data_IF_454105734457
#
_entry.id   IF_454105734457
#
_cell.length_a   1.000
_cell.length_b   1.000
_cell.length_c   1.000
_cell.angle_alpha   90.00
_cell.angle_beta   90.00
_cell.angle_gamma   90.00
#
_symmetry.space_group_name_H-M   'P 1'
#
loop_
_entity.id
_entity.type
_entity.pdbx_description
1 polymer ?
#
# COMPACT_ATOMS: atom_id res chain seq x y z
N UNK A 1 7.11 23.50 -10.83
CA UNK A 1 6.61 23.06 -9.59
C UNK A 1 6.21 21.58 -9.08
N UNK A 2 6.75 20.76 -8.39
CA UNK A 2 6.59 19.25 -8.43
C UNK A 2 5.06 19.15 -8.16
N UNK A 3 4.47 18.17 -8.39
CA UNK A 3 2.98 17.73 -8.32
C UNK A 3 3.12 16.83 -7.31
N UNK A 4 2.19 16.90 -6.29
CA UNK A 4 2.31 16.15 -5.11
C UNK A 4 0.90 14.86 -5.81
N UNK A 5 1.83 13.81 -5.56
CA UNK A 5 0.47 12.55 -6.35
C UNK A 5 1.38 11.67 -5.86
N UNK A 6 0.85 10.48 -5.82
CA UNK A 6 1.30 8.88 -5.31
C UNK A 6 2.29 8.51 -6.65
N UNK A 7 3.66 8.02 -6.62
CA UNK A 7 3.98 8.25 -7.44
C UNK A 7 3.76 6.65 -8.44
N UNK A 8 3.86 6.69 -9.78
CA UNK A 8 3.31 5.49 -10.65
C UNK A 8 3.41 4.36 -10.17
N UNK A 9 4.83 4.36 -10.13
CA UNK A 9 5.47 2.67 -9.70
C UNK A 9 4.18 2.06 -8.52
N UNK A 10 3.90 2.67 -7.46
CA UNK A 10 3.39 2.49 -6.32
C UNK A 10 1.73 2.05 -7.02
N UNK A 11 1.28 2.84 -7.56
CA UNK A 11 -0.53 2.87 -8.09
C UNK A 11 -0.44 1.50 -9.18
N UNK A 12 0.36 0.95 -9.73
CA UNK A 12 0.78 0.29 -10.15
C UNK A 12 0.76 -1.40 -9.70
N UNK A 13 1.56 -1.40 -8.69
CA UNK A 13 1.75 -2.42 -7.64
C UNK A 13 0.18 -2.29 -7.06
N UNK A 14 -0.70 -1.10 -6.79
CA UNK A 14 -1.38 -1.33 -5.81
C UNK A 14 -2.83 -2.10 -6.82
N UNK A 15 -2.89 -1.45 -8.24
CA UNK A 15 -3.47 -1.92 -9.35
C UNK A 15 -3.57 -3.57 -9.09
N UNK A 16 -2.15 -3.80 -9.47
CA UNK A 16 -1.86 -5.57 -9.94
C UNK A 16 -2.52 -6.19 -8.40
N UNK A 17 -2.15 -6.22 -7.93
CA UNK A 17 -3.24 -7.00 -6.22
C UNK A 17 -4.14 -6.94 -6.64
N UNK A 18 -5.19 -5.59 -6.45
CA UNK A 18 -6.79 -5.83 -6.68
C UNK A 18 -6.82 -6.61 -8.41
N UNK A 19 -5.78 -6.48 -9.36
CA UNK A 19 -6.68 -7.56 -10.02
C UNK A 19 -6.65 -8.77 -10.16
N UNK A 20 -5.00 -9.34 -9.22
CA UNK A 20 -4.93 -10.78 -8.74
C UNK A 20 -6.23 -11.10 -7.97
N UNK A 21 -6.04 -10.39 -7.30
CA UNK A 21 -7.97 -10.88 -6.06
C UNK A 21 -9.17 -10.70 -7.22
N UNK A 22 -9.38 -10.48 -8.13
CA UNK A 22 -10.45 -10.36 -8.85
C UNK A 22 -10.96 -11.33 -9.71
N UNK A 23 -8.80 -11.76 -10.10
CA UNK A 23 -9.30 -13.22 -10.87
C UNK A 23 -9.43 -14.44 -9.78
N UNK A 24 -9.19 -14.48 -8.51
CA UNK A 24 -9.45 -15.52 -7.36
C UNK A 24 -10.54 -15.11 -7.19
N UNK A 25 -11.31 -14.20 -7.11
CA UNK A 25 -12.56 -14.08 -6.71
C UNK A 25 -13.79 -15.06 -7.94
N UNK A 26 -13.32 -14.61 -9.23
CA UNK A 26 -13.65 -15.24 -10.24
C UNK A 26 -13.58 -17.03 -10.15
N UNK A 27 -12.31 -17.51 -9.79
CA UNK A 27 -12.14 -18.66 -9.13
C UNK A 27 -13.14 -19.26 -9.28
N UNK A 28 -14.10 -18.66 -8.19
CA UNK A 28 -15.51 -19.07 -6.80
C UNK A 28 -14.70 -19.84 -5.58
N UNK A 29 -15.68 -21.18 -5.27
CA UNK A 29 -14.88 -21.89 -4.31
C UNK A 29 -15.12 -20.78 -2.86
N UNK A 30 -14.17 -21.63 -1.97
CA UNK A 30 -13.35 -20.79 -0.95
C UNK A 30 -12.45 -20.05 -0.95
N UNK A 31 -11.78 -19.95 -2.10
CA UNK A 31 -10.83 -19.15 -2.81
C UNK A 31 -11.87 -17.76 -2.53
N UNK A 32 -12.57 -17.65 -3.62
CA UNK A 32 -13.48 -16.45 -3.77
C UNK A 32 -14.15 -15.87 -2.56
N UNK A 33 -14.76 -16.23 -2.01
CA UNK A 33 -15.28 -15.57 -0.02
C UNK A 33 -13.65 -14.51 0.20
N UNK A 34 -12.71 -15.72 0.22
CA UNK A 34 -11.20 -14.99 1.27
C UNK A 34 -10.99 -14.16 0.47
N UNK A 35 -10.97 -13.84 -0.98
CA UNK A 35 -10.02 -13.14 -1.57
C UNK A 35 -11.03 -11.83 -1.72
N UNK A 36 -12.44 -11.96 -1.37
CA UNK A 36 -13.56 -10.70 -1.22
C UNK A 36 -13.06 -10.00 -0.17
N UNK A 37 -12.98 -10.94 1.04
CA UNK A 37 -12.66 -10.56 2.43
C UNK A 37 -11.12 -9.61 2.39
N UNK A 38 -10.31 -9.93 1.81
CA UNK A 38 -8.94 -9.48 1.46
C UNK A 38 -8.98 -8.32 0.52
N UNK A 39 -9.94 -7.92 -0.81
CA UNK A 39 -10.38 -7.12 -1.29
C UNK A 39 -10.85 -5.88 -0.89
N UNK A 40 -11.84 -6.24 0.03
CA UNK A 40 -12.65 -5.11 1.24
C UNK A 40 -12.06 -4.65 2.41
N UNK A 41 -10.73 -5.17 2.38
CA UNK A 41 -9.48 -4.46 3.36
C UNK A 41 -8.61 -3.91 2.41
N UNK A 42 -8.33 -4.32 1.62
CA UNK A 42 -7.59 -3.48 0.40
C UNK A 42 -7.64 -2.21 -0.17
N UNK A 43 -8.90 -2.11 -0.55
CA UNK A 43 -9.39 -0.95 -1.65
C UNK A 43 -9.55 0.30 -0.79
N UNK A 44 -10.18 0.13 0.59
CA UNK A 44 -10.18 1.46 1.42
C UNK A 44 -8.54 1.76 1.83
N UNK A 45 -7.88 0.77 1.92
CA UNK A 45 -6.67 0.82 2.47
C UNK A 45 -5.83 1.40 1.53
N UNK A 46 -5.29 1.08 0.30
CA UNK A 46 -5.21 1.57 -0.92
C UNK A 46 -5.13 2.98 -1.07
N UNK A 47 -6.37 3.04 -0.97
CA UNK A 47 -6.86 4.89 -1.37
C UNK A 47 -6.69 5.55 0.14
N UNK A 48 -6.31 5.08 1.29
CA UNK A 48 -5.49 6.01 2.25
C UNK A 48 -4.24 6.39 2.16
N UNK A 49 -3.74 5.57 1.57
CA UNK A 49 -2.11 5.17 0.74
C UNK A 49 -2.25 5.69 -0.30
N UNK A 50 -2.60 6.33 -0.63
CA UNK A 50 -2.47 7.04 -1.97
C UNK A 50 -3.04 8.23 -1.93
N UNK A 51 -4.04 8.97 -1.11
CA UNK A 51 -4.48 9.88 -0.67
C UNK A 51 -3.64 10.78 0.53
N UNK A 52 -3.23 9.95 1.20
CA UNK A 52 -2.61 10.40 2.76
C UNK A 52 -1.24 9.93 3.04
N UNK A 53 -0.73 9.06 2.45
CA UNK A 53 0.86 8.65 2.79
C UNK A 53 1.66 8.41 1.59
N UNK A 54 1.24 8.97 0.58
CA UNK A 54 2.43 8.21 -0.53
C UNK A 54 2.75 9.65 -1.43
N UNK A 55 1.93 10.68 -1.91
CA UNK A 55 1.64 11.70 -2.28
C UNK A 55 3.11 12.27 -2.11
N UNK A 56 3.65 12.73 -1.18
CA UNK A 56 5.14 13.56 -0.77
C UNK A 56 6.39 12.49 -1.43
N UNK A 57 6.51 11.27 -1.51
CA UNK A 57 7.30 10.61 -1.97
C UNK A 57 7.98 10.97 -3.19
N UNK A 58 6.59 11.99 -4.12
CA UNK A 58 6.90 12.39 -5.40
C UNK A 58 8.10 13.67 -5.25
N UNK A 59 8.39 14.32 -4.09
CA UNK A 59 9.76 14.83 -3.54
C UNK A 59 10.78 14.55 -3.83
N UNK A 60 11.15 13.06 -3.25
CA UNK A 60 12.02 12.63 -3.11
C UNK A 60 13.03 12.75 -3.97
N UNK A 61 12.99 12.72 -5.31
CA UNK A 61 14.10 12.80 -6.65
C UNK A 61 14.59 14.41 -6.82
N UNK A 62 13.32 16.00 -6.61
CA UNK A 62 13.97 16.83 -6.62
C UNK A 62 14.20 17.14 -5.07
N UNK A 63 14.23 16.78 -4.02
CA UNK A 63 14.61 16.90 -2.66
C UNK A 63 16.36 16.14 -2.70
N UNK A 64 16.43 15.37 -3.51
CA UNK A 64 17.77 14.68 -3.36
C UNK A 64 18.62 15.33 -4.31
N UNK A 65 18.23 16.46 -5.08
CA UNK A 65 19.26 17.52 -6.13
C UNK A 65 19.03 18.74 -5.51
N UNK A 66 18.60 18.85 -4.10
CA UNK A 66 18.45 20.14 -3.59
C UNK A 66 17.32 21.09 -3.83
N UNK A 67 16.54 20.86 -4.93
CA UNK A 67 15.85 21.61 -5.09
C UNK A 67 14.83 22.09 -4.28
N UNK A 68 14.28 22.80 -4.01
CA UNK A 68 13.32 23.08 -2.86
C UNK A 68 12.11 24.31 -3.13
N UNK A 69 11.17 24.06 -3.36
CA UNK A 69 10.52 25.32 -3.37
C UNK A 69 9.07 25.58 -2.64
N UNK A 70 8.39 26.88 -2.05
CA UNK A 70 7.42 26.91 -1.27
C UNK A 70 6.09 25.80 -1.58
N UNK A 71 5.91 25.46 -2.27
CA UNK A 71 5.12 24.38 -2.42
C UNK A 71 5.05 23.18 -2.23
N UNK A 72 6.46 22.82 -1.94
CA UNK A 72 6.55 21.51 -1.50
C UNK A 72 5.79 21.34 -0.04
N UNK A 73 5.61 22.20 0.92
CA UNK A 73 5.32 22.46 2.00
C UNK A 73 3.65 22.15 1.91
N UNK A 74 2.93 21.91 0.89
CA UNK A 74 1.44 21.44 1.21
C UNK A 74 1.90 19.66 1.64
N UNK A 75 2.94 19.46 1.35
CA UNK A 75 3.26 17.86 1.71
C UNK A 75 3.01 17.69 3.83
N UNK A 76 3.28 18.72 3.95
CA UNK A 76 3.11 18.64 5.42
C UNK A 76 1.86 18.21 5.91
N UNK A 77 0.60 18.43 5.51
CA UNK A 77 -0.65 18.25 5.73
C UNK A 77 -0.99 16.98 5.38
N UNK A 78 -0.37 16.87 4.80
CA UNK A 78 -0.51 14.70 3.93
C UNK A 78 0.39 14.07 4.59
N UNK A 79 1.24 14.61 5.52
CA UNK A 79 2.41 14.00 6.23
C UNK A 79 1.73 13.78 7.62
N UNK A 80 1.16 15.15 7.94
CA UNK A 80 0.07 15.03 9.29
C UNK A 80 -1.02 13.54 9.34
N UNK A 81 -1.21 13.42 8.33
CA UNK A 81 -3.01 12.87 8.07
C UNK A 81 -2.11 11.38 8.21
N UNK A 82 -0.82 11.30 7.18
CA UNK A 82 -0.52 9.78 7.46
C UNK A 82 -0.27 9.32 8.55
N UNK A 83 0.38 10.65 10.10
CA UNK A 83 0.80 9.86 10.91
C UNK A 83 -0.23 9.32 12.03
N UNK A 84 -1.61 10.62 11.56
CA UNK A 84 -2.90 10.51 12.10
C UNK A 84 -3.54 8.84 11.41
N UNK A 85 -3.08 8.22 10.29
CA UNK A 85 -3.74 6.96 9.54
C UNK A 85 -3.37 5.86 10.31
N UNK A 86 -2.10 5.99 10.59
CA UNK A 86 -0.67 5.20 10.42
C UNK A 86 -1.01 4.17 11.70
N UNK A 87 -1.44 3.86 12.83
CA UNK A 87 -1.96 3.07 13.46
C UNK A 87 -3.09 2.20 12.82
N UNK A 88 -3.91 2.87 11.82
CA UNK A 88 -4.61 1.78 10.70
C UNK A 88 -4.56 1.15 10.15
N UNK A 89 -3.30 2.16 9.31
CA UNK A 89 -2.88 0.89 8.58
C UNK A 89 -1.78 0.11 8.52
N UNK A 90 -1.19 -0.20 10.17
CA UNK A 90 -0.25 -1.35 10.21
C UNK A 90 -1.59 -2.16 10.61
N UNK A 91 -2.35 -1.86 11.06
CA UNK A 91 -3.02 -3.00 11.79
C UNK A 91 -4.16 -3.38 10.77
N UNK A 92 -4.58 -2.50 9.31
CA UNK A 92 -4.86 -3.74 8.22
C UNK A 92 -4.21 -4.84 7.95
N UNK A 93 -2.65 -4.03 8.12
CA UNK A 93 -1.72 -5.29 7.64
C UNK A 93 -1.59 -6.54 8.01
N UNK A 94 -1.46 -6.27 9.87
CA UNK A 94 -1.88 -7.49 10.26
C UNK A 94 -3.46 -8.25 10.49
N UNK A 95 -4.17 -7.61 9.88
CA UNK A 95 -5.61 -7.84 9.95
C UNK A 95 -5.62 -8.97 8.27
N UNK A 96 -5.00 -8.73 7.50
CA UNK A 96 -4.94 -9.05 5.80
C UNK A 96 -3.51 -10.22 6.32
N UNK A 97 -2.94 -10.22 6.86
CA UNK A 97 -1.67 -11.19 6.93
C UNK A 97 -2.33 -12.50 7.52
N UNK A 98 -2.99 -12.36 8.57
CA UNK A 98 -4.09 -13.37 9.03
C UNK A 98 -5.29 -14.11 8.02
N UNK A 99 -5.78 -12.95 7.21
CA UNK A 99 -6.50 -14.08 6.63
C UNK A 99 -5.90 -14.35 5.22
N UNK A 100 -4.51 -14.27 5.04
CA UNK A 100 -3.99 -14.76 4.16
C UNK A 100 -3.21 -16.19 4.45
N UNK A 101 -3.36 -16.19 5.99
CA UNK A 101 -3.13 -18.47 5.72
C UNK A 101 -4.49 -18.81 5.55
N UNK A 102 -5.50 -18.54 5.90
CA UNK A 102 -6.60 -19.26 5.78
C UNK A 102 -6.39 -18.98 3.82
N UNK A 103 -6.58 -18.29 2.87
CA UNK A 103 -6.31 -17.93 1.88
C UNK A 103 -5.63 -19.20 1.34
N UNK A 104 -4.17 -18.95 1.88
CA UNK A 104 -3.22 -20.51 0.84
C UNK A 104 -3.78 -21.55 1.09
N UNK A 105 -4.68 -22.16 2.86
CA UNK A 105 -5.32 -23.21 3.06
C UNK A 105 -6.31 -23.62 2.05
N UNK A 106 -7.10 -22.44 1.76
CA UNK A 106 -7.74 -22.63 0.60
C UNK A 106 -7.46 -22.83 -0.82
N UNK A 107 -6.15 -22.20 -1.56
CA UNK A 107 -5.27 -22.49 -2.75
C UNK A 107 -4.84 -23.78 -2.30
N UNK A 108 -4.58 -24.47 -1.58
CA UNK A 108 -3.86 -25.88 -1.72
C UNK A 108 -5.30 -27.05 -1.61
N UNK A 109 -6.70 -26.62 -1.25
CA UNK A 109 -7.45 -27.39 -0.70
C UNK A 109 -8.28 -27.55 -2.26
N UNK A 110 -8.53 -26.27 -3.30
CA UNK A 110 -8.29 -26.19 -4.38
C UNK A 110 -7.89 -26.53 -5.23
N UNK A 111 -6.63 -26.67 -5.07
CA UNK A 111 -5.25 -26.91 -5.86
C UNK A 111 -5.30 -25.46 -7.30
N UNK A 112 -5.43 -24.68 -6.91
CA UNK A 112 -5.33 -23.20 -7.29
C UNK A 112 -4.37 -22.35 -7.14
N UNK A 113 -3.14 -23.58 -7.88
CA UNK A 113 -1.43 -23.27 -8.06
C UNK A 113 -1.53 -21.75 -8.77
N UNK A 114 -2.19 -21.34 -9.17
CA UNK A 114 -1.72 -19.60 -9.93
C UNK A 114 -2.22 -18.97 -9.07
N UNK A 115 -2.46 -18.97 -8.21
CA UNK A 115 -2.37 -18.10 -6.91
C UNK A 115 -0.97 -18.18 -6.18
N UNK A 116 -0.36 -19.11 -6.02
CA UNK A 116 0.69 -19.73 -4.75
C UNK A 116 1.20 -18.70 -4.51
N UNK A 117 1.89 -17.36 -5.19
CA UNK A 117 2.65 -16.14 -4.69
C UNK A 117 1.97 -14.98 -4.27
N UNK A 118 0.82 -14.91 -4.11
CA UNK A 118 0.34 -13.80 -3.72
C UNK A 118 0.44 -13.40 -2.56
N UNK A 119 0.56 -14.45 -1.70
CA UNK A 119 0.51 -13.98 -0.20
C UNK A 119 1.61 -13.56 0.20
N UNK A 120 3.24 -14.03 -0.79
CA UNK A 120 4.39 -13.82 -0.27
C UNK A 120 4.73 -12.49 -1.20
N UNK A 121 4.26 -12.08 -1.91
CA UNK A 121 4.04 -10.76 -2.66
C UNK A 121 3.32 -9.74 -1.84
N UNK A 122 2.08 -10.12 -1.33
CA UNK A 122 1.84 -8.88 -0.52
C UNK A 122 2.09 -8.69 0.79
N UNK A 123 2.63 -9.71 1.48
CA UNK A 123 3.63 -9.57 2.76
C UNK A 123 4.88 -8.96 3.08
N UNK A 124 5.31 -9.28 1.07
CA UNK A 124 6.89 -8.13 1.35
C UNK A 124 6.15 -6.96 0.55
N UNK A 125 5.01 -6.38 0.16
CA UNK A 125 4.67 -5.09 -0.26
C UNK A 125 4.53 -4.52 0.83
N UNK A 126 3.83 -4.93 1.89
CA UNK A 126 3.47 -4.10 3.09
C UNK A 126 4.43 -4.04 4.19
N UNK A 127 5.81 -4.71 4.38
CA UNK A 127 6.86 -5.16 4.93
C UNK A 127 7.25 -3.90 4.19
N UNK A 128 7.84 -3.58 3.12
CA UNK A 128 8.12 -2.11 2.37
C UNK A 128 7.45 -0.94 2.80
N UNK A 129 6.43 -1.17 2.71
CA UNK A 129 5.37 -0.24 3.23
C UNK A 129 5.50 0.62 4.59
N UNK A 130 5.85 -0.30 5.64
CA UNK A 130 6.13 -0.29 6.86
C UNK A 130 7.75 0.08 7.03
N UNK A 131 8.69 -0.30 6.68
CA UNK A 131 9.91 -0.04 6.82
C UNK A 131 11.00 0.95 6.26
N UNK A 132 10.02 0.86 4.79
CA UNK A 132 10.17 2.35 3.78
C UNK A 132 9.81 3.26 3.39
N UNK A 133 8.22 3.12 3.39
CA UNK A 133 8.07 3.98 2.94
C UNK A 133 7.34 5.01 3.26
N UNK A 134 6.52 4.49 3.96
CA UNK A 134 5.99 4.95 5.56
C UNK A 134 7.14 5.94 5.92
N UNK A 135 7.85 5.25 6.63
CA UNK A 135 9.10 6.11 7.30
C UNK A 135 9.67 7.34 6.38
N UNK A 136 9.93 7.40 5.02
CA UNK A 136 10.26 7.86 3.97
C UNK A 136 9.26 9.10 3.94
N UNK A 137 8.31 8.90 4.09
CA UNK A 137 7.05 9.72 3.41
C UNK A 137 7.32 11.17 4.68
N UNK A 138 7.35 10.46 6.11
CA UNK A 138 7.51 11.14 7.36
C UNK A 138 8.57 11.62 8.02
N UNK A 139 10.22 11.38 7.12
CA UNK A 139 11.30 11.77 7.07
C UNK A 139 12.02 13.58 6.12
N UNK A 140 10.44 13.00 4.72
CA UNK A 140 10.24 14.20 4.21
C UNK A 140 9.67 15.42 4.41
N UNK A 141 8.73 15.26 5.62
CA UNK A 141 7.97 16.24 6.28
C UNK A 141 8.76 16.44 7.36
N UNK A 142 9.90 15.87 8.42
CA UNK A 142 11.09 16.19 8.86
C UNK A 142 12.19 17.23 8.07
N UNK A 143 12.32 16.89 7.28
CA UNK A 143 13.74 18.17 6.48
C UNK A 143 12.87 19.12 5.95
N UNK A 144 11.40 19.12 5.53
CA UNK A 144 10.45 20.40 4.98
C UNK A 144 10.23 21.11 6.05
N UNK A 145 10.16 20.77 7.71
CA UNK A 145 9.83 21.45 8.77
C UNK A 145 11.09 22.46 9.39
N UNK A 146 12.45 21.97 8.65
CA UNK A 146 13.72 22.12 9.40
C UNK A 146 13.69 24.00 9.51
#
# INVERSE_FOLDING_TARGET
MVKLQTPEPIKEEHQAFHDELLKAIKSGGEVEKIAKQIDNILIPHFKIEEESAFPPLSLMAPLSRGEIDSGMKDALEIIKRLKYELPKLTSDHLEIIQILKDFDEALKTEKKIEFAQFSQKLIHHARAEEGILYPAAILIGEYLSL
#
